data_IF_034665685485
#
_entry.id   IF_034665685485
#
_cell.length_a   1.000
_cell.length_b   1.000
_cell.length_c   1.000
_cell.angle_alpha   90.00
_cell.angle_beta   90.00
_cell.angle_gamma   90.00
#
_symmetry.space_group_name_H-M   'P 1'
#
loop_
_entity.id
_entity.type
_entity.pdbx_description
1 polymer ?
#
# COMPACT_ATOMS: atom_id res chain seq x y z
N UNK A 1 12.56 8.42 -19.46
CA UNK A 1 13.60 8.61 -18.09
C UNK A 1 14.79 7.87 -18.41
N UNK A 2 15.89 8.81 -17.68
CA UNK A 2 17.44 8.24 -17.84
C UNK A 2 17.08 6.52 -17.11
N UNK A 3 17.87 5.79 -17.43
CA UNK A 3 17.57 4.28 -17.22
C UNK A 3 18.74 4.27 -15.90
N UNK A 4 19.47 4.90 -15.41
CA UNK A 4 20.25 5.54 -13.84
C UNK A 4 18.75 5.66 -12.96
N UNK A 5 18.46 6.61 -13.30
CA UNK A 5 17.43 7.48 -12.31
C UNK A 5 16.22 6.55 -12.05
N UNK A 6 15.76 5.52 -12.87
CA UNK A 6 14.78 4.63 -12.93
C UNK A 6 14.80 3.31 -12.19
N UNK A 7 16.71 3.11 -12.47
CA UNK A 7 16.74 2.22 -11.26
C UNK A 7 16.92 2.55 -9.59
N UNK A 8 17.37 3.82 -9.72
CA UNK A 8 17.69 4.54 -8.59
C UNK A 8 16.15 4.64 -8.05
N UNK A 9 15.14 4.90 -8.53
CA UNK A 9 14.09 5.00 -8.17
C UNK A 9 13.10 3.99 -7.30
N UNK A 10 13.35 2.83 -8.53
CA UNK A 10 12.79 1.10 -8.25
C UNK A 10 13.43 0.87 -7.24
N UNK A 11 14.83 1.28 -7.06
CA UNK A 11 15.66 0.48 -5.88
C UNK A 11 14.90 1.21 -4.36
N UNK A 12 15.13 2.84 -4.37
CA UNK A 12 14.22 3.36 -3.51
C UNK A 12 12.84 2.81 -3.22
N UNK A 13 11.86 2.90 -3.92
CA UNK A 13 10.52 2.42 -4.29
C UNK A 13 10.75 0.51 -3.82
N UNK A 14 11.73 -0.13 -3.69
CA UNK A 14 11.26 -1.42 -2.48
C UNK A 14 12.27 -0.93 -1.26
N UNK A 15 13.11 -0.22 -0.95
CA UNK A 15 13.91 -0.05 0.01
C UNK A 15 12.38 0.86 0.69
N UNK A 16 11.90 1.99 0.93
CA UNK A 16 11.08 2.86 2.07
C UNK A 16 9.78 1.50 2.37
N UNK A 17 9.52 0.87 1.13
CA UNK A 17 8.84 -0.37 1.78
C UNK A 17 8.98 -1.09 2.60
N UNK A 18 10.12 -1.62 2.80
CA UNK A 18 10.58 -2.27 3.52
C UNK A 18 10.69 -1.60 5.27
N UNK A 19 11.72 0.33 4.74
CA UNK A 19 12.04 0.92 6.15
C UNK A 19 10.77 1.33 6.53
N UNK A 20 9.71 2.22 5.57
CA UNK A 20 8.12 1.87 6.37
C UNK A 20 7.29 0.42 6.96
N UNK A 21 7.45 -0.33 6.74
CA UNK A 21 7.21 -2.18 7.31
C UNK A 21 8.35 -1.74 8.91
N UNK A 22 8.98 -1.82 8.51
CA UNK A 22 10.56 -2.17 9.91
C UNK A 22 10.06 -1.20 10.83
N UNK A 23 10.12 0.49 10.53
CA UNK A 23 9.61 1.38 11.49
C UNK A 23 8.31 1.73 12.02
N UNK A 24 7.11 1.32 11.20
CA UNK A 24 5.90 1.35 11.62
C UNK A 24 5.48 0.07 12.58
N UNK A 25 6.06 -1.08 12.35
CA UNK A 25 6.37 -2.14 13.02
C UNK A 25 5.61 -2.20 14.41
N UNK A 26 6.58 -1.27 15.16
CA UNK A 26 6.26 -1.61 16.69
C UNK A 26 4.93 -0.58 17.40
N UNK A 27 4.78 0.31 16.64
CA UNK A 27 3.39 1.35 16.68
C UNK A 27 1.71 0.83 15.56
N UNK A 28 1.84 -0.78 15.52
CA UNK A 28 0.75 -1.25 15.13
C UNK A 28 -0.50 -1.37 16.55
N UNK A 29 -1.44 -0.58 16.49
CA UNK A 29 -2.49 -0.62 17.23
C UNK A 29 -2.69 0.29 17.91
N UNK A 30 -1.35 1.32 18.79
CA UNK A 30 -1.23 2.05 19.53
C UNK A 30 -2.04 3.04 18.82
N UNK A 31 -2.89 4.01 19.79
CA UNK A 31 -2.86 5.24 20.15
C UNK A 31 -1.51 5.82 20.47
N UNK A 32 -1.48 6.71 19.16
CA UNK A 32 -0.33 7.55 19.24
C UNK A 32 0.03 8.94 20.36
N UNK A 33 0.22 9.01 21.50
CA UNK A 33 0.13 9.99 22.49
C UNK A 33 1.81 10.60 22.32
N UNK A 34 1.75 11.42 23.33
CA UNK A 34 2.61 12.50 22.98
C UNK A 34 4.14 11.71 23.05
N UNK A 35 4.06 10.76 24.45
CA UNK A 35 5.64 9.73 24.65
C UNK A 35 5.40 8.92 23.64
N UNK A 36 4.58 8.29 22.84
CA UNK A 36 4.68 7.14 21.71
C UNK A 36 5.68 8.03 20.97
N UNK A 37 4.84 9.09 20.22
CA UNK A 37 5.63 10.65 19.44
C UNK A 37 6.81 10.52 19.78
N UNK A 38 7.16 11.45 20.93
CA UNK A 38 9.08 10.62 21.28
C UNK A 38 9.39 9.62 21.04
N UNK A 39 9.04 8.37 21.50
CA UNK A 39 9.87 7.19 21.22
C UNK A 39 9.82 6.50 20.08
N UNK A 40 8.73 7.43 19.16
CA UNK A 40 9.18 6.85 17.89
C UNK A 40 10.14 7.92 17.05
N UNK A 41 10.22 9.31 16.99
CA UNK A 41 11.23 9.99 16.97
C UNK A 41 12.39 9.43 17.38
N UNK A 42 12.73 9.35 19.01
CA UNK A 42 14.17 8.81 19.45
C UNK A 42 14.60 7.62 18.73
N UNK A 43 13.56 6.44 18.42
CA UNK A 43 13.64 5.81 17.44
C UNK A 43 14.54 5.50 15.93
N UNK A 44 14.02 7.06 15.01
CA UNK A 44 14.35 7.11 14.12
C UNK A 44 15.80 8.15 13.88
N UNK A 45 15.63 8.50 15.14
CA UNK A 45 17.31 9.24 15.24
C UNK A 45 18.24 8.26 15.26
N UNK A 46 17.89 7.19 16.10
CA UNK A 46 18.94 6.20 16.22
C UNK A 46 19.08 5.37 15.01
N UNK A 47 18.66 5.64 13.73
CA UNK A 47 18.56 5.09 12.75
C UNK A 47 19.52 5.85 11.50
N UNK A 48 19.89 7.21 12.21
CA UNK A 48 20.75 8.50 11.57
C UNK A 48 21.88 8.27 12.04
N UNK A 49 22.02 7.61 12.98
CA UNK A 49 23.12 7.48 14.01
C UNK A 49 24.26 6.41 13.60
N UNK A 50 25.22 5.99 13.84
CA UNK A 50 26.08 5.20 13.54
C UNK A 50 25.81 3.36 13.71
N UNK A 51 26.15 2.97 12.45
CA UNK A 51 25.16 2.01 12.16
C UNK A 51 25.42 0.68 13.15
N UNK A 52 25.67 0.86 14.40
CA UNK A 52 26.05 -0.10 15.42
C UNK A 52 25.22 0.42 16.42
N UNK A 53 24.62 1.82 16.48
CA UNK A 53 23.27 1.94 17.06
C UNK A 53 21.57 1.92 16.64
N UNK A 54 22.12 1.40 15.20
CA UNK A 54 20.71 1.01 14.70
C UNK A 54 19.59 0.06 15.45
N UNK A 55 18.50 0.16 15.50
CA UNK A 55 17.39 -0.87 16.43
C UNK A 55 17.49 -2.09 15.15
N UNK A 56 17.69 -3.53 15.61
CA UNK A 56 17.07 -4.28 14.34
C UNK A 56 16.10 -4.11 14.56
N UNK A 57 15.17 -3.88 13.42
CA UNK A 57 13.69 -4.28 13.03
C UNK A 57 13.06 -4.98 12.18
N UNK A 58 12.46 -6.37 12.72
CA UNK A 58 12.70 -7.49 11.62
C UNK A 58 11.23 -6.73 10.69
N UNK A 59 11.41 -7.10 9.64
CA UNK A 59 10.14 -6.74 8.33
C UNK A 59 8.74 -7.63 9.18
N UNK A 60 7.83 -6.93 8.62
CA UNK A 60 6.28 -7.90 9.17
C UNK A 60 5.72 -8.27 7.74
N UNK A 61 4.74 -9.26 7.18
CA UNK A 61 3.55 -9.78 6.25
C UNK A 61 3.65 -8.82 5.04
N UNK A 62 3.53 -7.61 5.98
CA UNK A 62 4.08 -6.46 4.49
C UNK A 62 4.69 -6.62 3.04
N UNK A 63 6.23 -6.96 4.07
CA UNK A 63 7.76 -7.32 3.31
C UNK A 63 7.61 -8.83 2.34
N UNK A 64 7.06 -9.59 3.63
CA UNK A 64 7.37 -11.06 3.33
C UNK A 64 6.11 -11.24 2.25
N UNK A 65 4.90 -10.68 2.24
CA UNK A 65 4.30 -10.65 0.71
C UNK A 65 4.73 -10.33 -0.18
N UNK A 66 5.20 -9.00 -0.15
CA UNK A 66 6.08 -8.32 -1.42
C UNK A 66 7.12 -8.60 -1.71
N UNK A 67 7.83 -9.43 -1.12
CA UNK A 67 8.99 -10.16 -2.24
C UNK A 67 8.38 -11.72 -3.10
N UNK A 68 6.94 -12.05 -2.55
CA UNK A 68 6.55 -13.35 -3.25
C UNK A 68 5.93 -12.72 -4.10
N UNK A 69 5.22 -11.13 -4.32
CA UNK A 69 4.72 -10.57 -5.79
C UNK A 69 5.85 -10.20 -6.40
N UNK A 70 6.65 -9.89 -6.21
CA UNK A 70 8.45 -9.56 -6.69
C UNK A 70 8.84 -11.15 -7.69
N UNK A 71 8.82 -12.14 -6.56
CA UNK A 71 9.31 -13.19 -7.09
C UNK A 71 8.23 -13.61 -8.26
N UNK A 72 7.66 -13.32 -8.09
CA UNK A 72 5.99 -13.97 -9.33
C UNK A 72 6.19 -13.47 -9.92
N UNK A 73 6.60 -11.81 -10.11
CA UNK A 73 6.47 -11.31 -11.64
C UNK A 73 7.73 -11.68 -12.46
N UNK A 74 9.08 -11.76 -11.76
CA UNK A 74 10.48 -12.36 -12.37
C UNK A 74 10.16 -13.53 -12.60
N UNK A 75 9.33 -14.65 -12.39
CA UNK A 75 9.39 -15.77 -12.69
C UNK A 75 9.15 -15.83 -14.67
N UNK A 76 10.41 -16.27 -15.12
CA UNK A 76 10.74 -16.61 -16.74
C UNK A 76 9.60 -17.09 -17.44
N UNK A 77 8.13 -17.88 -16.29
CA UNK A 77 6.69 -18.35 -17.59
C UNK A 77 6.08 -17.52 -17.38
N UNK A 78 6.15 -16.49 -16.78
CA UNK A 78 5.10 -15.15 -16.77
C UNK A 78 4.97 -14.94 -15.26
N UNK A 79 3.97 -14.02 -14.98
CA UNK A 79 2.85 -13.90 -13.97
C UNK A 79 1.51 -14.33 -14.04
N UNK A 80 1.13 -15.44 -12.93
CA UNK A 80 -0.09 -16.02 -12.83
C UNK A 80 -0.39 -15.93 -11.18
N UNK A 81 -1.90 -16.34 -10.94
CA UNK A 81 -2.36 -15.52 -9.68
C UNK A 81 -2.02 -17.30 -9.14
N UNK A 82 -2.18 -18.45 -9.61
CA UNK A 82 -1.57 -19.77 -9.11
C UNK A 82 -0.09 -19.82 -8.40
N UNK A 83 0.84 -19.10 -9.20
CA UNK A 83 2.15 -18.94 -8.81
C UNK A 83 2.46 -18.34 -7.76
N UNK A 84 1.69 -16.97 -7.79
CA UNK A 84 1.39 -16.02 -6.75
C UNK A 84 1.18 -16.21 -5.13
N UNK A 85 -0.32 -17.49 -5.37
CA UNK A 85 -0.62 -17.71 -4.35
C UNK A 85 -0.07 -19.17 -3.44
N UNK A 86 0.73 -19.54 -4.50
CA UNK A 86 1.86 -20.65 -3.61
C UNK A 86 2.70 -20.11 -3.23
N UNK A 87 3.37 -19.24 -4.07
CA UNK A 87 4.63 -18.46 -3.13
C UNK A 87 4.15 -17.59 -1.68
N UNK A 88 2.86 -17.18 -1.77
CA UNK A 88 2.25 -16.53 -0.55
C UNK A 88 2.05 -18.12 0.70
N UNK A 89 1.44 -18.57 0.27
CA UNK A 89 1.31 -20.32 0.99
C UNK A 89 2.45 -20.66 1.90
N UNK A 90 3.57 -20.67 0.60
CA UNK A 90 5.34 -21.21 1.42
C UNK A 90 5.69 -20.00 2.05
N UNK A 91 5.28 -19.07 2.02
CA UNK A 91 6.02 -17.84 2.51
C UNK A 91 5.35 -18.02 4.07
N UNK A 92 3.54 -17.75 3.71
CA UNK A 92 2.91 -17.58 5.34
C UNK A 92 3.54 -19.09 6.24
N UNK A 93 3.67 -20.28 5.71
CA UNK A 93 4.10 -21.40 6.52
C UNK A 93 5.31 -21.39 7.19
N UNK A 94 6.27 -20.94 6.12
CA UNK A 94 7.41 -20.40 6.67
C UNK A 94 7.70 -20.22 7.86
N UNK A 95 7.06 -19.06 8.08
CA UNK A 95 7.06 -17.58 9.23
C UNK A 95 5.80 -17.30 9.76
N UNK A 96 4.67 -17.75 10.10
CA UNK A 96 3.11 -17.56 10.13
C UNK A 96 3.69 -16.50 11.38
N UNK A 97 4.41 -15.99 12.41
CA UNK A 97 4.11 -14.95 13.18
C UNK A 97 4.62 -13.79 12.63
N UNK A 98 4.34 -13.52 11.37
CA UNK A 98 4.71 -12.25 10.71
C UNK A 98 4.06 -11.42 10.46
N UNK A 99 3.15 -10.99 11.30
CA UNK A 99 2.05 -10.18 11.35
C UNK A 99 0.91 -10.23 10.88
N UNK A 100 0.39 -11.65 9.96
CA UNK A 100 -0.95 -12.09 9.25
C UNK A 100 -1.79 -11.62 10.04
N UNK A 101 -2.87 -10.83 9.13
CA UNK A 101 -4.15 -11.07 9.65
C UNK A 101 -4.80 -12.34 9.53
N UNK A 102 -5.65 -12.60 10.52
CA UNK A 102 -6.34 -14.07 10.80
C UNK A 102 -7.09 -14.09 10.24
N UNK A 103 -8.17 -13.43 8.87
CA UNK A 103 -8.98 -14.00 7.65
C UNK A 103 -7.95 -14.50 6.68
N UNK A 104 -6.55 -13.35 6.56
CA UNK A 104 -6.07 -14.27 5.42
C UNK A 104 -4.90 -15.26 5.44
N UNK A 105 -4.54 -15.93 6.87
CA UNK A 105 -4.29 -17.28 7.29
C UNK A 105 -5.15 -18.14 6.99
N UNK A 106 -6.71 -17.94 7.25
CA UNK A 106 -7.79 -18.99 6.87
C UNK A 106 -7.50 -18.94 4.89
N UNK A 107 -7.20 -17.97 4.65
CA UNK A 107 -6.61 -17.98 2.93
C UNK A 107 -5.72 -18.98 2.54
N UNK A 108 -4.86 -19.04 3.08
CA UNK A 108 -3.78 -19.65 2.61
C UNK A 108 -3.54 -21.18 3.48
N UNK A 109 -4.26 -21.02 4.08
CA UNK A 109 -4.55 -23.07 4.72
C UNK A 109 -5.62 -23.80 3.96
N UNK A 110 -6.82 -22.87 3.51
CA UNK A 110 -7.55 -23.49 2.31
C UNK A 110 -6.83 -23.66 1.42
N UNK A 111 -6.14 -22.84 0.50
CA UNK A 111 -4.81 -22.45 -0.62
C UNK A 111 -3.93 -23.79 -0.26
N UNK A 112 -3.46 -24.17 0.83
CA UNK A 112 -2.62 -25.29 0.82
C UNK A 112 -3.09 -26.27 0.72
N UNK A 113 -4.69 -26.85 1.68
CA UNK A 113 -5.25 -27.50 1.38
C UNK A 113 -5.64 -28.29 0.34
N UNK A 114 -6.40 -27.40 -0.29
CA UNK A 114 -6.54 -27.34 -1.60
C UNK A 114 -5.48 -27.40 -3.00
N UNK A 115 -4.10 -27.40 -2.51
CA UNK A 115 -2.94 -27.42 -3.42
C UNK A 115 -3.28 -26.29 -4.77
N UNK A 116 -3.84 -25.36 -4.42
CA UNK A 116 -4.04 -23.88 -4.80
C UNK A 116 -4.40 -24.11 -6.39
N UNK A 117 -5.61 -25.20 -6.26
CA UNK A 117 -6.39 -25.54 -7.11
C UNK A 117 -7.41 -24.75 -7.83
N UNK A 118 -7.66 -23.42 -7.07
CA UNK A 118 -8.52 -22.35 -6.98
C UNK A 118 -7.49 -20.99 -6.66
N UNK A 119 -7.08 -20.28 -7.13
CA UNK A 119 -5.93 -19.57 -6.36
C UNK A 119 -6.78 -18.09 -5.87
N UNK A 120 -8.21 -18.14 -6.14
CA UNK A 120 -8.92 -16.93 -5.24
C UNK A 120 -10.31 -17.48 -5.25
N UNK A 121 -10.80 -18.38 -5.26
CA UNK A 121 -11.73 -18.68 -4.37
C UNK A 121 -11.31 -18.53 -2.86
N UNK A 122 -10.68 -18.99 -2.08
CA UNK A 122 -10.77 -19.12 -1.32
C UNK A 122 -10.87 -17.40 -0.56
N UNK A 123 -10.31 -16.55 -0.91
CA UNK A 123 -10.83 -15.29 -0.79
C UNK A 123 -12.11 -14.60 -0.88
N UNK A 124 -12.72 -14.83 -2.58
CA UNK A 124 -13.50 -14.94 -2.59
C UNK A 124 -14.65 -15.32 -1.90
N UNK A 125 -14.62 -16.46 -1.22
CA UNK A 125 -15.34 -17.35 0.46
C UNK A 125 -15.45 -16.34 1.53
N UNK A 126 -14.01 -15.48 1.65
CA UNK A 126 -14.11 -15.07 2.87
C UNK A 126 -15.13 -13.84 3.30
N UNK A 127 -15.39 -13.84 4.52
CA UNK A 127 -16.82 -12.47 5.28
C UNK A 127 -18.30 -13.15 4.43
N UNK A 128 -18.48 -14.08 4.62
CA UNK A 128 -19.96 -14.74 3.56
C UNK A 128 -20.15 -14.58 2.36
N UNK A 129 -19.02 -14.03 1.75
CA UNK A 129 -18.54 -13.56 0.18
C UNK A 129 -18.72 -12.36 -0.01
N UNK A 130 -18.52 -11.97 0.65
CA UNK A 130 -17.95 -10.11 0.59
C UNK A 130 -16.84 -9.99 0.23
N UNK A 131 -15.90 -10.78 0.47
CA UNK A 131 -14.48 -10.67 0.77
C UNK A 131 -13.59 -9.90 1.66
N UNK A 132 -12.40 -10.39 1.65
CA UNK A 132 -11.80 -8.93 2.68
C UNK A 132 -11.21 -7.00 1.71
N UNK A 133 -11.89 -6.33 2.75
CA UNK A 133 -11.28 -5.08 2.39
C UNK A 133 -10.64 -4.54 3.07
N UNK A 134 -9.19 -5.29 3.69
CA UNK A 134 -8.49 -4.75 4.28
C UNK A 134 -7.53 -4.28 3.35
N UNK A 135 -6.06 -3.66 3.81
CA UNK A 135 -5.21 -2.86 2.97
C UNK A 135 -4.03 -3.93 2.53
N UNK A 136 -4.43 -5.67 2.74
CA UNK A 136 -2.83 -6.64 2.62
C UNK A 136 -3.01 -6.49 1.41
N UNK A 137 -3.88 -6.19 -0.04
CA UNK A 137 -3.65 -6.02 -0.95
C UNK A 137 -2.62 -4.96 -1.35
N UNK A 138 -2.96 -3.40 -1.23
CA UNK A 138 -2.67 -2.75 -1.39
C UNK A 138 -0.85 -2.54 -0.52
N UNK A 139 -0.80 -3.23 0.53
CA UNK A 139 0.61 -2.62 0.95
C UNK A 139 1.77 -3.16 0.67
N UNK A 140 1.61 -4.66 -0.42
CA UNK A 140 2.32 -5.51 -1.44
C UNK A 140 2.54 -5.50 -2.86
N UNK A 141 1.51 -3.68 -3.11
CA UNK A 141 1.55 -3.85 -4.97
C UNK A 141 2.43 -3.05 -5.54
N UNK A 142 3.70 -2.23 -4.65
CA UNK A 142 4.72 -1.62 -5.17
C UNK A 142 5.54 -2.19 -6.59
N UNK A 143 5.72 -3.64 -5.89
CA UNK A 143 6.39 -4.17 -7.33
C UNK A 143 5.72 -4.13 -8.85
N UNK A 144 4.43 -4.37 -8.68
CA UNK A 144 3.35 -4.64 -9.48
C UNK A 144 3.50 -2.81 -10.66
N UNK A 145 3.44 -1.46 -9.43
CA UNK A 145 3.85 -0.39 -10.28
C UNK A 145 5.54 -0.65 -10.51
N UNK A 146 5.97 -1.15 -10.08
CA UNK A 146 7.44 -0.77 -11.31
C UNK A 146 7.43 -1.54 -12.02
N UNK A 147 6.67 -3.02 -12.33
CA UNK A 147 6.65 -3.46 -13.19
C UNK A 147 5.89 -2.77 -14.70
N UNK A 148 5.47 -2.35 -13.94
CA UNK A 148 4.17 -1.78 -14.66
C UNK A 148 4.64 -0.25 -15.57
N UNK A 149 5.63 0.12 -15.03
CA UNK A 149 5.96 1.47 -15.26
C UNK A 149 6.05 2.09 -16.59
N UNK A 150 6.06 1.36 -17.65
CA UNK A 150 5.89 1.44 -18.97
C UNK A 150 4.95 0.83 -19.92
N UNK A 151 4.44 0.35 -19.00
CA UNK A 151 2.96 -0.61 -19.82
C UNK A 151 1.69 -0.38 -19.67
N UNK A 152 1.63 0.74 -19.58
CA UNK A 152 -0.04 1.48 -19.32
C UNK A 152 -0.77 1.22 -18.33
N UNK A 153 -2.16 2.00 -17.93
CA UNK A 153 -2.39 1.54 -17.20
C UNK A 153 -3.66 0.94 -17.33
N UNK A 154 -3.99 0.27 -18.22
CA UNK A 154 -4.47 -1.31 -18.30
C UNK A 154 -3.85 -2.35 -17.77
N UNK A 155 -2.73 -2.18 -18.46
CA UNK A 155 -2.28 -3.67 -17.54
C UNK A 155 -1.52 -3.53 -16.42
N UNK A 156 -1.29 -2.09 -15.98
CA UNK A 156 -1.59 -2.07 -14.12
C UNK A 156 -2.25 -2.50 -13.38
N UNK A 157 -3.64 -2.17 -13.88
CA UNK A 157 -5.37 -2.33 -13.23
C UNK A 157 -5.03 -3.77 -12.94
N UNK A 158 -5.01 -4.53 -14.27
CA UNK A 158 -5.28 -5.70 -14.40
C UNK A 158 -4.20 -6.68 -13.71
N UNK A 159 -3.05 -6.39 -13.30
CA UNK A 159 -2.24 -7.35 -12.80
C UNK A 159 -2.72 -6.73 -11.25
N UNK A 160 -2.93 -5.27 -11.12
CA UNK A 160 -2.45 -4.99 -9.57
C UNK A 160 -4.34 -6.14 -9.28
N UNK A 161 -5.33 -6.00 -9.95
CA UNK A 161 -6.55 -6.77 -9.79
C UNK A 161 -6.36 -8.45 -9.53
N UNK A 162 -5.53 -8.71 -10.25
CA UNK A 162 -5.57 -10.00 -10.71
C UNK A 162 -4.59 -10.77 -9.21
N UNK A 163 -3.50 -10.09 -9.02
CA UNK A 163 -2.76 -10.05 -7.59
C UNK A 163 -3.21 -9.67 -6.25
N UNK A 164 -4.84 -8.90 -5.85
CA UNK A 164 -5.02 -8.51 -4.71
C UNK A 164 -6.36 -9.90 -4.63
N UNK A 165 -6.72 -10.34 -5.63
CA UNK A 165 -8.21 -11.17 -5.73
C UNK A 165 -7.34 -12.90 -5.15
N UNK A 166 -6.37 -12.60 -4.97
CA UNK A 166 -5.56 -14.42 -4.25
C UNK A 166 -5.88 -14.00 -2.67
N UNK A 167 -6.15 -13.29 -2.25
CA UNK A 167 -6.41 -12.33 -0.39
C UNK A 167 -7.49 -11.65 -0.17
N UNK A 168 -7.89 -10.73 -1.14
CA UNK A 168 -8.70 -9.65 -0.76
C UNK A 168 -9.86 -9.68 -2.84
N UNK A 169 -10.93 -9.88 -2.16
CA UNK A 169 -11.89 -9.66 -3.54
C UNK A 169 -12.85 -8.95 -3.25
N UNK A 170 -12.84 -7.78 -1.98
CA UNK A 170 -13.83 -7.05 -2.03
C UNK A 170 -13.26 -6.29 -2.99
N UNK A 171 -14.36 -5.22 -3.59
CA UNK A 171 -14.24 -4.02 -3.95
C UNK A 171 -13.59 -3.07 -3.28
N UNK A 172 -13.57 -2.26 -2.16
CA UNK A 172 -12.82 -1.68 -1.24
C UNK A 172 -11.77 -1.82 -1.36
N UNK A 173 -11.30 -3.31 -0.68
CA UNK A 173 -9.82 -3.85 -1.01
C UNK A 173 -9.15 -3.73 -2.16
N UNK A 174 -9.64 -4.19 -3.47
CA UNK A 174 -9.27 -4.45 -4.49
C UNK A 174 -8.73 -2.99 -5.18
N UNK A 175 -9.85 -1.69 -4.46
CA UNK A 175 -9.26 -0.45 -5.35
C UNK A 175 -8.77 0.43 -4.38
N UNK A 176 -8.94 0.05 -3.06
CA UNK A 176 -7.07 0.19 -2.49
C UNK A 176 -5.75 -0.08 -2.84
N UNK A 177 -5.61 -1.11 -2.98
CA UNK A 177 -4.49 -1.57 -4.10
C UNK A 177 -4.47 -1.16 -5.38
N UNK A 178 -5.02 -0.67 -6.08
CA UNK A 178 -5.18 0.07 -7.42
C UNK A 178 -5.11 1.47 -7.10
N UNK A 179 -4.78 1.92 -6.21
CA UNK A 179 -5.07 3.73 -6.07
C UNK A 179 -3.40 3.74 -5.26
N UNK A 180 -3.03 3.11 -4.11
CA UNK A 180 -1.64 2.94 -4.15
C UNK A 180 -0.84 2.44 -5.34
N UNK A 181 -1.52 1.35 -6.12
CA UNK A 181 -0.65 1.51 -7.15
C UNK A 181 -0.21 2.51 -8.40
N UNK A 182 -1.32 3.57 -8.56
CA UNK A 182 -1.34 4.39 -9.40
C UNK A 182 -0.51 5.61 -8.69
N UNK A 183 -0.83 5.78 -7.44
CA UNK A 183 0.08 6.89 -7.07
C UNK A 183 1.54 6.65 -6.94
N UNK A 184 1.75 5.12 -6.66
CA UNK A 184 3.28 4.64 -7.04
C UNK A 184 3.78 5.24 -8.28
N UNK A 185 3.15 4.43 -9.49
CA UNK A 185 3.34 4.89 -11.05
C UNK A 185 3.41 6.39 -11.26
N UNK A 186 2.89 7.17 -10.67
CA UNK A 186 2.59 8.70 -10.94
C UNK A 186 4.17 9.17 -10.27
N UNK A 187 4.30 8.66 -8.75
CA UNK A 187 5.63 8.98 -8.11
C UNK A 187 6.80 8.69 -9.21
N UNK A 188 6.92 7.10 -9.73
CA UNK A 188 8.02 7.33 -10.51
C UNK A 188 8.00 8.02 -11.91
N UNK A 189 7.10 8.63 -12.31
CA UNK A 189 7.46 9.90 -13.30
C UNK A 189 7.64 11.28 -13.28
N UNK A 190 7.91 11.81 -12.15
CA UNK A 190 8.11 12.69 -11.75
C UNK A 190 9.42 13.21 -11.58
N UNK A 191 10.13 14.40 -11.87
CA UNK A 191 11.14 14.57 -12.27
C UNK A 191 11.50 15.21 -10.47
N UNK A 192 12.38 14.56 -9.71
CA UNK A 192 13.69 14.45 -8.95
C UNK A 192 13.99 16.16 -8.86
N UNK A 193 14.02 16.77 -9.34
CA UNK A 193 14.68 18.03 -9.55
C UNK A 193 13.64 19.32 -9.62
N UNK A 194 12.52 18.83 -9.69
CA UNK A 194 11.52 19.77 -9.34
C UNK A 194 10.41 19.46 -8.13
N UNK A 195 10.03 20.58 -7.74
CA UNK A 195 9.25 20.71 -6.54
C UNK A 195 7.87 19.44 -7.45
N UNK A 196 7.42 18.85 -5.70
CA UNK A 196 5.87 18.42 -6.31
C UNK A 196 4.85 19.19 -6.58
N UNK A 197 4.07 19.27 -7.19
CA UNK A 197 3.07 19.85 -7.54
C UNK A 197 1.44 19.27 -6.64
N UNK A 198 1.46 19.07 -5.20
CA UNK A 198 0.56 18.25 -4.59
C UNK A 198 -0.76 18.54 -5.52
N UNK A 199 -1.24 19.35 -6.02
CA UNK A 199 -2.39 19.75 -6.09
C UNK A 199 -2.72 19.05 -7.95
N UNK A 200 -1.89 18.81 -8.41
CA UNK A 200 -1.73 18.55 -9.78
C UNK A 200 -1.58 17.02 -9.56
N UNK A 201 -1.06 16.39 -8.40
CA UNK A 201 -0.55 15.06 -8.42
C UNK A 201 -2.27 14.81 -8.21
N UNK A 202 -2.72 15.18 -6.72
CA UNK A 202 -3.91 14.66 -6.36
C UNK A 202 -4.88 14.55 -7.12
N UNK A 203 -5.40 15.73 -8.17
CA UNK A 203 -6.09 15.76 -9.39
C UNK A 203 -6.01 14.45 -10.29
N UNK A 204 -5.02 14.61 -10.79
CA UNK A 204 -4.47 13.01 -11.65
C UNK A 204 -4.86 11.65 -11.01
N UNK A 205 -4.94 11.52 -9.94
CA UNK A 205 -5.19 10.73 -8.86
C UNK A 205 -7.04 10.32 -8.76
N UNK A 206 -7.82 11.53 -8.58
CA UNK A 206 -8.98 11.98 -8.80
C UNK A 206 -9.56 11.30 -10.13
N UNK A 207 -8.76 11.88 -11.01
CA UNK A 207 -9.59 11.29 -11.96
C UNK A 207 -9.32 9.93 -12.34
N UNK A 208 -8.12 9.52 -12.22
CA UNK A 208 -7.41 7.82 -12.68
C UNK A 208 -8.43 6.89 -11.82
N UNK A 209 -8.74 7.36 -10.65
CA UNK A 209 -9.56 6.69 -9.65
C UNK A 209 -11.45 6.61 -10.42
N UNK A 210 -11.58 7.98 -10.17
CA UNK A 210 -13.14 8.28 -11.01
C UNK A 210 -13.51 6.93 -11.92
N UNK A 211 -12.23 6.90 -12.86
CA UNK A 211 -13.09 6.38 -13.85
C UNK A 211 -12.92 4.34 -13.51
N UNK A 212 -12.13 4.01 -12.29
CA UNK A 212 -11.68 2.67 -11.73
C UNK A 212 -13.76 2.01 -11.35
N UNK A 213 -13.87 3.62 -10.51
CA UNK A 213 -15.05 3.25 -10.02
C UNK A 213 -16.20 3.16 -10.46
N UNK A 214 -16.08 3.86 -11.60
CA UNK A 214 -17.34 3.61 -12.70
C UNK A 214 -17.05 2.44 -13.27
N UNK A 215 -17.01 0.99 -12.74
CA UNK A 215 -16.94 0.05 -12.88
C UNK A 215 -17.70 -0.98 -11.40
N UNK A 216 -18.10 -0.15 -10.58
CA UNK A 216 -18.32 -0.29 -9.37
C UNK A 216 -20.29 -0.42 -9.99
N UNK A 217 -21.39 -0.87 -9.11
CA UNK A 217 -22.67 -1.31 -9.81
C UNK A 217 -22.82 -0.16 -8.51
N UNK A 218 -23.41 0.73 -8.78
CA UNK A 218 -23.96 1.69 -7.70
C UNK A 218 -25.56 0.82 -6.80
N UNK A 219 -26.02 0.18 -7.28
CA UNK A 219 -27.30 -0.32 -6.80
C UNK A 219 -26.78 -1.87 -6.03
N UNK A 220 -25.65 -2.13 -6.28
CA UNK A 220 -25.42 -3.10 -5.24
C UNK A 220 -24.26 -2.60 -4.49
N UNK A 221 -23.67 -1.84 -4.91
CA UNK A 221 -22.25 -1.55 -4.00
C UNK A 221 -22.47 0.31 -3.46
N UNK A 222 -22.93 0.23 -1.75
CA UNK A 222 -23.43 1.63 -1.30
C UNK A 222 -22.09 2.51 -1.35
N UNK A 223 -20.80 2.04 -1.45
CA UNK A 223 -19.51 3.03 -1.43
C UNK A 223 -19.06 2.73 -2.79
N UNK A 224 -19.86 2.97 -4.11
CA UNK A 224 -19.36 2.69 -5.11
C UNK A 224 -18.51 3.84 -5.66
N UNK A 225 -18.21 5.05 -4.67
CA UNK A 225 -17.28 6.33 -5.57
C UNK A 225 -16.48 6.41 -4.06
N UNK A 226 -16.33 5.59 -3.38
CA UNK A 226 -15.39 5.75 -1.85
C UNK A 226 -14.46 6.27 -1.75
N UNK A 227 -13.30 5.39 -2.58
CA UNK A 227 -12.10 6.01 -3.00
C UNK A 227 -12.19 7.96 -3.10
N UNK A 228 -12.94 8.28 -4.75
CA UNK A 228 -13.13 9.47 -4.95
C UNK A 228 -13.49 10.65 -3.74
N UNK A 229 -14.66 10.16 -2.74
CA UNK A 229 -14.84 10.83 -1.26
C UNK A 229 -13.21 11.45 -0.76
N UNK A 230 -13.05 9.61 -0.11
CA UNK A 230 -11.68 10.08 0.35
C UNK A 230 -10.68 10.93 -0.25
N UNK A 231 -10.29 10.87 -1.24
CA UNK A 231 -9.27 11.68 -2.16
C UNK A 231 -10.20 13.55 -1.92
N UNK A 232 -11.36 13.41 -2.08
CA UNK A 232 -11.64 14.76 -1.95
C UNK A 232 -11.20 15.20 -0.62
N UNK A 233 -11.53 14.36 0.60
CA UNK A 233 -11.23 14.51 2.05
C UNK A 233 -9.29 14.78 2.05
N UNK A 234 -9.02 14.17 1.61
CA UNK A 234 -7.24 14.41 0.92
C UNK A 234 -6.92 15.99 0.93
N UNK A 235 -7.58 16.32 -0.58
CA UNK A 235 -7.96 18.27 -0.73
C UNK A 235 -8.10 19.03 0.06
N UNK A 236 -9.30 18.44 1.40
CA UNK A 236 -9.49 19.82 1.93
C UNK A 236 -8.16 19.84 2.93
N UNK A 237 -7.66 19.09 3.57
CA UNK A 237 -6.64 18.96 4.15
C UNK A 237 -5.25 19.55 3.45
N UNK A 238 -5.30 19.04 2.15
CA UNK A 238 -3.90 20.29 1.84
C UNK A 238 -3.99 21.58 1.38
N UNK A 239 -5.10 21.72 1.06
CA UNK A 239 -5.93 23.07 0.80
C UNK A 239 -5.93 24.13 1.73
N UNK A 240 -5.87 23.08 3.07
CA UNK A 240 -5.97 23.97 4.66
C UNK A 240 -7.58 24.39 4.62
N UNK A 241 -8.54 23.99 3.96
CA UNK A 241 -10.04 24.31 4.12
C UNK A 241 -9.84 23.08 5.94
N UNK A 242 -9.49 22.24 5.94
CA UNK A 242 -9.43 21.33 6.99
C UNK A 242 -7.97 21.87 7.87
N UNK A 243 -7.95 22.13 9.17
CA UNK A 243 -6.38 22.04 9.83
C UNK A 243 -6.16 20.26 9.66
N UNK A 244 -4.75 20.48 9.39
CA UNK A 244 -3.85 19.08 9.46
C UNK A 244 -3.11 18.75 10.58
N UNK A 245 -4.10 19.60 11.57
CA UNK A 245 -3.79 18.27 13.01
C UNK A 245 -4.40 16.86 12.75
N UNK A 246 -3.32 15.80 13.87
CA UNK A 246 -3.61 14.57 13.90
C UNK A 246 -4.87 14.33 13.99
N UNK A 247 -5.60 14.54 14.95
CA UNK A 247 -7.02 14.23 15.36
C UNK A 247 -7.67 14.72 14.02
N UNK A 248 -7.72 15.33 13.00
CA UNK A 248 -8.53 15.84 12.03
C UNK A 248 -8.31 14.94 11.12
N UNK A 249 -6.86 14.39 10.80
CA UNK A 249 -6.68 13.93 9.81
C UNK A 249 -7.09 12.31 9.79
N UNK A 250 -6.70 12.13 11.19
CA UNK A 250 -7.57 10.39 11.59
C UNK A 250 -8.81 10.87 12.00
N UNK A 251 -9.42 12.10 11.96
CA UNK A 251 -11.19 11.63 11.55
C UNK A 251 -11.59 11.57 10.40
N UNK A 252 -11.16 12.24 9.49
CA UNK A 252 -11.65 12.46 7.79
C UNK A 252 -11.03 11.41 7.50
N UNK A 253 -9.96 10.65 7.71
CA UNK A 253 -8.94 9.74 6.17
C UNK A 253 -8.91 8.59 6.84
N UNK A 254 -8.63 8.53 8.18
CA UNK A 254 -8.78 7.00 9.02
C UNK A 254 -6.94 6.53 9.26
N UNK A 255 -6.85 5.54 9.99
CA UNK A 255 -5.62 5.09 10.66
C UNK A 255 -5.90 3.11 10.45
N UNK A 256 -6.89 2.81 10.60
CA UNK A 256 -7.01 1.32 10.35
C UNK A 256 -6.56 0.26 9.55
N UNK A 257 -6.69 -0.60 9.27
CA UNK A 257 -6.40 -2.03 8.90
C UNK A 257 -7.36 -1.98 6.89
N UNK A 258 -8.32 -0.89 6.86
CA UNK A 258 -9.24 -0.78 6.07
C UNK A 258 -8.18 0.00 4.49
N UNK A 259 -8.41 -0.53 3.94
CA UNK A 259 -7.62 0.17 2.38
C UNK A 259 -8.11 1.43 2.67
N UNK A 260 -9.23 1.50 2.79
CA UNK A 260 -10.23 2.90 2.55
C UNK A 260 -9.77 4.10 3.34
N UNK A 261 -9.46 3.80 4.67
CA UNK A 261 -8.83 4.75 5.75
C UNK A 261 -7.28 4.24 5.69
N UNK A 262 -6.51 3.54 5.17
CA UNK A 262 -5.25 4.25 5.38
C UNK A 262 -4.48 4.39 3.50
N UNK A 263 -4.96 4.06 2.82
CA UNK A 263 -4.15 4.36 1.67
C UNK A 263 -4.28 5.78 1.19
N UNK A 264 -5.72 6.84 1.54
CA UNK A 264 -5.26 7.85 1.50
C UNK A 264 -4.79 8.68 2.40
N UNK A 265 -4.86 8.16 3.34
CA UNK A 265 -3.88 8.80 4.92
C UNK A 265 -2.34 8.48 4.30
N UNK A 266 -1.86 7.49 3.45
CA UNK A 266 -0.52 7.25 2.91
C UNK A 266 -0.12 8.24 2.12
N UNK A 267 -1.50 8.41 1.18
CA UNK A 267 -1.16 9.49 0.14
C UNK A 267 -0.98 10.47 0.79
N UNK A 268 -1.98 11.29 1.61
CA UNK A 268 -1.93 12.65 2.20
C UNK A 268 -0.62 12.61 2.76
N UNK A 269 0.13 11.85 3.92
CA UNK A 269 1.12 12.30 4.61
C UNK A 269 3.15 12.15 2.97
N UNK A 270 2.52 11.36 2.54
CA UNK A 270 3.31 11.38 1.21
C UNK A 270 3.68 13.32 0.86
N UNK A 271 2.09 13.47 0.19
CA UNK A 271 1.94 15.09 -0.35
C UNK A 271 2.16 16.26 1.11
N UNK A 272 2.02 15.98 1.61
CA UNK A 272 2.06 16.78 2.87
C UNK A 272 3.93 16.70 3.50
N UNK A 273 4.22 16.20 3.12
CA UNK A 273 5.52 15.90 3.80
C UNK A 273 6.49 16.48 2.39
N UNK A 274 6.18 16.57 0.81
CA UNK A 274 6.88 17.35 -0.33
C UNK A 274 6.46 18.68 -0.64
N UNK A 275 5.46 19.07 0.13
CA UNK A 275 5.17 20.44 0.08
C UNK A 275 5.68 21.63 0.82
N UNK A 276 7.22 20.99 1.35
CA UNK A 276 8.28 21.89 1.71
C UNK A 276 7.93 22.41 3.07
N UNK A 277 6.79 22.26 3.99
CA UNK A 277 6.46 22.83 5.33
C UNK A 277 7.21 21.59 6.64
N UNK A 278 7.85 20.59 5.67
CA UNK A 278 8.25 19.70 6.23
C UNK A 278 10.19 19.55 6.40
N UNK A 279 10.74 20.09 7.45
CA UNK A 279 12.18 19.98 7.03
C UNK A 279 12.54 18.55 7.31
N UNK A 280 12.89 18.07 6.38
CA UNK A 280 13.80 16.80 6.48
C UNK A 280 12.96 15.79 5.26
N UNK A 281 12.92 16.12 4.11
CA UNK A 281 12.35 15.04 2.94
C UNK A 281 14.04 14.40 2.86
N UNK A 282 13.73 13.13 3.48
CA UNK A 282 14.28 11.73 2.70
C UNK A 282 13.27 11.16 1.92
N UNK A 283 13.38 10.29 0.99
CA UNK A 283 12.45 9.43 0.37
C UNK A 283 12.20 8.52 1.47
N UNK A 284 10.66 8.79 1.92
CA UNK A 284 10.21 7.99 2.46
C UNK A 284 8.83 8.06 1.99
N UNK A 285 8.48 7.31 1.05
CA UNK A 285 7.52 6.36 0.70
C UNK A 285 5.90 6.26 1.24
N UNK A 286 4.82 6.58 0.03
CA UNK A 286 3.54 6.22 0.34
C UNK A 286 3.63 4.47 0.99
N UNK A 287 3.88 4.47 2.52
CA UNK A 287 4.02 3.54 3.24
C UNK A 287 4.07 4.08 4.41
N UNK A 288 3.03 4.67 5.39
CA UNK A 288 2.44 5.15 6.66
C UNK A 288 2.25 3.52 6.84
N UNK A 289 2.70 2.42 7.60
CA UNK A 289 2.33 1.49 7.56
C UNK A 289 0.64 1.44 7.81
N UNK A 290 -0.29 0.96 6.98
CA UNK A 290 -1.36 0.83 7.16
C UNK A 290 -2.26 0.24 8.02
N UNK A 291 -1.64 -0.24 9.22
CA UNK A 291 -2.28 -0.64 10.35
C UNK A 291 -1.75 -0.03 11.91
#
# INVERSE_FOLDING_TARGET
MEKILLRSKFRGSLLGTLIGDCCGAPFEGQVMDSGSKLVLRQNLDKLEGPFFKAPYKKYTDDTALTKCVLSSLLNPSGFSQKLLAKNFVLEYFKDPRRGYGAAVGDVFEKLRKTKVADPVGPAAAQFGGSGSFGNGAAMRVAPIALYCVNRGNSELLQMVRDASLVTHSHTLGVNGAVLQALAITQSLKLNPEEQLNAKQFLAQLKTDITEVEKENDPDLDANHNAYQKQLEAVEQLLDGKVESSDENVLNLLGHSVAALHSVPTAIFCFLKCTDGTASHVSIYFLRIRLC
#
